data_IF_443240221129
#
_entry.id   IF_443240221129
#
_cell.length_a   1.000
_cell.length_b   1.000
_cell.length_c   1.000
_cell.angle_alpha   90.00
_cell.angle_beta   90.00
_cell.angle_gamma   90.00
#
_symmetry.space_group_name_H-M   'P 1'
#
loop_
_entity.id
_entity.type
_entity.pdbx_description
1 polymer ?
#
# COMPACT_ATOMS: atom_id res chain seq x y z
N UNK A 1 -17.75 5.94 -0.66
CA UNK A 1 -16.55 5.63 -2.17
C UNK A 1 -15.96 7.11 -1.55
N UNK A 2 -15.15 7.77 -0.36
CA UNK A 2 -13.90 8.91 0.06
C UNK A 2 -13.14 7.70 -0.30
N UNK A 3 -12.13 8.63 -0.89
CA UNK A 3 -10.58 7.66 -0.97
C UNK A 3 -9.65 8.92 -1.03
N UNK A 4 -8.69 8.48 0.17
CA UNK A 4 -7.88 9.67 0.95
C UNK A 4 -6.46 8.94 0.33
N UNK A 5 -5.46 9.63 -0.46
CA UNK A 5 -4.53 9.35 -0.71
C UNK A 5 -3.91 9.18 0.72
N UNK A 6 -2.99 8.53 0.53
CA UNK A 6 -1.84 8.06 2.00
C UNK A 6 -1.05 7.82 2.17
N UNK A 7 -0.62 7.97 0.54
CA UNK A 7 1.12 7.08 0.19
C UNK A 7 1.42 7.13 -1.43
N UNK A 8 2.92 6.45 -1.17
CA UNK A 8 3.08 5.91 -2.37
C UNK A 8 3.49 4.83 -2.64
N UNK A 9 3.50 3.74 -3.40
CA UNK A 9 4.59 2.69 -3.77
C UNK A 9 6.29 3.54 -3.95
N UNK A 10 7.39 3.25 -2.99
CA UNK A 10 8.38 3.20 -2.91
C UNK A 10 9.08 2.68 -4.05
N UNK A 11 9.06 1.14 -3.61
CA UNK A 11 9.70 -0.23 -4.20
C UNK A 11 8.66 -1.31 -4.60
N UNK A 12 9.04 -2.00 -5.27
CA UNK A 12 8.27 -3.37 -6.21
C UNK A 12 9.32 -4.79 -6.01
N UNK A 13 8.71 -5.42 -5.43
CA UNK A 13 10.03 -6.67 -5.12
C UNK A 13 9.16 -7.38 -5.87
N UNK A 14 8.75 -8.06 -6.81
CA UNK A 14 8.84 -8.55 -8.21
C UNK A 14 8.84 -9.93 -7.91
N UNK A 15 10.07 -10.33 -7.24
CA UNK A 15 10.66 -11.89 -6.92
C UNK A 15 9.72 -12.48 -5.79
N UNK A 16 9.08 -11.34 -5.21
CA UNK A 16 8.26 -12.07 -3.48
C UNK A 16 6.65 -11.73 -3.88
N UNK A 17 6.41 -10.65 -4.80
CA UNK A 17 5.33 -10.25 -5.37
C UNK A 17 4.76 -8.88 -4.08
N UNK A 18 6.28 -8.13 -3.74
CA UNK A 18 5.54 -7.69 -2.28
C UNK A 18 6.07 -5.99 -2.69
N UNK A 19 4.98 -4.92 -2.31
CA UNK A 19 5.03 -3.58 -2.90
C UNK A 19 5.56 -3.02 -1.35
N UNK A 20 6.40 -2.28 -1.69
CA UNK A 20 6.81 -1.14 -0.46
C UNK A 20 6.62 -0.04 -0.59
N UNK A 21 5.41 0.05 0.17
CA UNK A 21 4.73 1.56 0.24
C UNK A 21 4.46 2.74 1.00
N UNK A 22 6.01 4.00 0.96
CA UNK A 22 5.47 5.01 1.76
C UNK A 22 4.43 5.47 2.52
N UNK A 23 4.03 5.64 3.84
CA UNK A 23 2.63 6.67 3.85
C UNK A 23 2.51 7.88 4.25
N UNK A 24 2.56 8.65 3.26
CA UNK A 24 2.96 9.87 3.48
C UNK A 24 1.84 10.62 4.93
N UNK A 25 0.07 10.09 4.98
CA UNK A 25 -0.23 10.67 5.53
C UNK A 25 -1.53 9.39 5.81
N UNK A 26 -2.17 9.69 7.37
CA UNK A 26 -2.99 8.87 7.84
C UNK A 26 -2.52 7.70 8.55
N UNK A 27 -3.82 6.64 8.51
CA UNK A 27 -3.14 5.47 9.02
C UNK A 27 -3.70 4.30 8.36
N UNK A 28 -3.47 3.38 8.28
CA UNK A 28 -3.54 2.07 7.96
C UNK A 28 -3.80 0.96 8.35
N UNK A 29 -5.12 0.04 8.11
CA UNK A 29 -5.08 -1.26 9.21
C UNK A 29 -5.37 -2.29 8.31
N UNK A 30 -4.57 -3.36 8.47
CA UNK A 30 -5.14 -5.08 7.86
C UNK A 30 -6.79 -5.27 7.78
N UNK A 31 -6.96 -5.26 6.92
CA UNK A 31 -8.38 -5.17 6.74
C UNK A 31 -8.95 -4.07 5.65
N UNK A 32 -8.22 -3.28 5.80
CA UNK A 32 -8.42 -1.98 4.78
C UNK A 32 -8.18 -2.71 3.21
N UNK A 33 -9.46 -1.08 2.22
CA UNK A 33 -9.20 -1.48 1.01
C UNK A 33 -7.87 -0.37 0.19
N UNK A 34 -7.15 -0.46 -0.36
CA UNK A 34 -6.45 0.67 -1.15
C UNK A 34 -6.69 0.28 -2.46
N UNK A 35 -6.35 1.54 -2.73
CA UNK A 35 -6.26 1.72 -4.49
C UNK A 35 -5.14 2.43 -4.89
N UNK A 36 -4.08 1.28 -5.39
CA UNK A 36 -3.10 1.93 -6.42
C UNK A 36 -3.11 2.44 -7.63
N UNK A 37 -3.01 3.64 -7.99
CA UNK A 37 -3.15 4.29 -9.24
C UNK A 37 -1.81 4.84 -9.49
N UNK A 38 -0.92 4.18 -10.79
CA UNK A 38 -0.18 5.31 -11.57
C UNK A 38 -0.55 5.63 -12.59
N UNK A 39 0.38 5.43 -13.51
CA UNK A 39 0.46 5.91 -14.99
C UNK A 39 -0.20 5.01 -15.78
N UNK A 40 0.26 3.61 -15.40
CA UNK A 40 -0.30 2.50 -15.72
C UNK A 40 -0.55 1.42 -15.14
N UNK A 41 -0.81 2.17 -13.64
CA UNK A 41 -1.21 0.65 -12.77
C UNK A 41 -2.55 1.71 -12.24
N UNK A 42 -3.51 0.48 -12.00
CA UNK A 42 -4.59 0.73 -11.54
C UNK A 42 -5.18 -0.77 -10.77
N UNK A 43 -5.15 -0.65 -9.25
CA UNK A 43 -4.83 -2.12 -8.36
C UNK A 43 -5.74 -1.62 -7.30
N UNK A 44 -6.84 -2.05 -7.28
CA UNK A 44 -7.64 -2.24 -5.88
C UNK A 44 -7.76 -3.45 -5.37
N UNK A 45 -7.25 -3.66 -4.11
CA UNK A 45 -6.66 -4.54 -3.20
C UNK A 45 -7.29 -4.42 -1.52
N UNK A 46 -7.84 -5.73 -0.89
CA UNK A 46 -7.66 -5.65 0.54
C UNK A 46 -6.35 -5.61 1.11
N UNK A 47 -6.25 -5.15 2.07
CA UNK A 47 -5.20 -5.82 2.78
C UNK A 47 -5.51 -6.83 3.72
N UNK A 48 -4.48 -8.12 3.17
CA UNK A 48 -4.85 -9.22 3.98
C UNK A 48 -3.34 -9.21 5.27
N UNK A 49 -2.22 -8.56 5.00
CA UNK A 49 -1.09 -8.59 5.93
C UNK A 49 -0.65 -7.63 5.56
N UNK A 50 0.45 -7.20 6.60
CA UNK A 50 1.34 -5.91 5.82
C UNK A 50 2.43 -6.12 7.15
N UNK A 51 3.65 -5.82 6.76
CA UNK A 51 4.89 -5.77 7.49
C UNK A 51 5.49 -4.73 7.78
N UNK A 52 6.37 -4.14 8.71
CA UNK A 52 7.44 -3.02 8.46
C UNK A 52 8.36 -3.97 9.47
N UNK A 53 9.90 -3.84 8.27
CA UNK A 53 11.46 -3.94 8.56
C UNK A 53 11.23 -5.64 9.27
N UNK A 54 10.11 -6.30 8.62
CA UNK A 54 10.30 -7.81 9.39
C UNK A 54 9.72 -8.34 10.13
N UNK A 55 8.79 -7.09 10.74
CA UNK A 55 7.63 -7.56 11.83
C UNK A 55 5.90 -7.33 11.11
N UNK A 56 5.00 -8.07 11.99
CA UNK A 56 3.96 -8.03 11.27
C UNK A 56 3.40 -7.02 12.06
N UNK A 57 2.57 -6.16 11.63
CA UNK A 57 1.71 -4.93 11.93
C UNK A 57 0.83 -4.78 11.65
N UNK A 58 -0.18 -4.87 12.78
CA UNK A 58 -2.48 -4.26 12.39
C UNK A 58 -1.90 -3.26 12.01
N UNK A 59 -1.32 -1.89 12.14
CA UNK A 59 -2.04 -0.31 12.02
C UNK A 59 -0.40 0.09 11.79
N UNK A 60 -0.31 0.63 10.84
CA UNK A 60 0.46 1.66 10.71
C UNK A 60 0.49 3.09 10.14
N UNK A 61 1.27 4.00 10.37
CA UNK A 61 1.22 5.61 10.40
C UNK A 61 2.24 6.26 9.85
N UNK A 62 1.63 7.37 9.18
CA UNK A 62 2.31 8.43 8.47
C UNK A 62 3.74 8.71 8.89
N UNK A 63 4.45 8.12 7.52
CA UNK A 63 6.22 7.51 7.86
C UNK A 63 6.96 6.57 7.70
N UNK A 64 5.52 5.83 8.34
CA UNK A 64 6.19 4.00 8.06
C UNK A 64 6.22 3.71 6.86
N UNK A 65 7.03 2.99 6.41
CA UNK A 65 7.09 1.52 5.23
C UNK A 65 7.25 0.55 5.34
N UNK A 66 5.50 0.00 4.57
CA UNK A 66 5.31 -0.61 4.64
C UNK A 66 5.53 -2.15 3.29
N UNK A 67 5.39 -3.15 3.68
CA UNK A 67 5.78 -3.97 2.69
C UNK A 67 4.32 -5.01 2.44
N UNK A 68 3.19 -4.76 1.20
CA UNK A 68 2.33 -5.48 1.78
C UNK A 68 2.57 -6.36 0.06
N UNK A 69 1.86 -7.52 0.28
CA UNK A 69 1.64 -8.71 -0.76
C UNK A 69 0.60 -8.18 -1.81
N UNK A 70 0.72 -7.86 -3.19
CA UNK A 70 -0.01 -7.20 -4.63
C UNK A 70 0.12 -8.56 -5.09
N UNK A 71 -1.59 -8.69 -5.99
CA UNK A 71 -1.76 -9.26 -6.74
C UNK A 71 -0.88 -9.24 -8.37
N UNK A 72 -0.87 -7.98 -8.40
CA UNK A 72 -0.04 -7.67 -9.83
C UNK A 72 1.34 -6.47 -9.83
N UNK A 73 1.91 -6.21 -10.38
CA UNK A 73 3.14 -5.34 -10.67
C UNK A 73 2.36 -3.68 -10.43
N UNK A 74 3.08 -3.27 -9.45
CA UNK A 74 3.82 -1.49 -9.35
C UNK A 74 4.53 -1.31 -9.33
N UNK A 75 4.65 0.25 -9.88
CA UNK A 75 5.94 0.81 -9.77
C UNK A 75 6.12 1.28 -9.03
N UNK A 76 7.53 2.16 -8.37
CA UNK A 76 8.12 2.98 -7.69
C UNK A 76 7.19 4.65 -8.56
N UNK A 77 6.70 5.17 -7.44
CA UNK A 77 6.02 6.18 -7.69
C UNK A 77 4.75 6.51 -8.20
N UNK A 78 3.90 4.95 -8.23
CA UNK A 78 2.35 4.88 -7.80
C UNK A 78 1.75 5.48 -6.68
N UNK A 79 0.71 6.36 -6.52
CA UNK A 79 0.25 6.85 -5.65
C UNK A 79 -1.19 5.67 -5.01
N UNK A 80 -1.05 5.81 -4.03
CA UNK A 80 -1.66 4.82 -2.92
C UNK A 80 -3.27 5.41 -2.04
N UNK A 81 -3.56 5.21 -2.36
CA UNK A 81 -5.06 5.52 -1.97
C UNK A 81 -6.18 4.68 -0.97
N UNK A 82 -6.44 4.90 -0.03
CA UNK A 82 -7.51 4.59 1.21
C UNK A 82 -8.50 4.69 0.34
N UNK A 83 -9.14 3.70 0.00
CA UNK A 83 -10.46 3.99 0.06
C UNK A 83 -11.65 3.26 1.02
N UNK A 84 -12.50 4.35 1.86
CA UNK A 84 -14.11 3.99 2.54
C UNK A 84 -14.60 3.91 2.38
N UNK A 85 -15.92 3.57 2.76
CA UNK A 85 -17.05 3.77 2.71
C UNK A 85 -17.67 4.77 3.17
#
# INVERSE_FOLDING_TARGET
MAETEIGRVSDYFAKIGVAGIEIASGELKVGDTIHILGHTTDLTLKIDSMQIEHEQVEVVKAGDSIGIKVDDRCRGGDKVFLVTD
#
